data_IF_650967614886
#
_entry.id   IF_650967614886
#
_cell.length_a   1.000
_cell.length_b   1.000
_cell.length_c   1.000
_cell.angle_alpha   90.00
_cell.angle_beta   90.00
_cell.angle_gamma   90.00
#
_symmetry.space_group_name_H-M   'P 1'
#
loop_
_entity.id
_entity.type
_entity.pdbx_description
1 polymer ?
#
# COMPACT_ATOMS: atom_id res chain seq x y z
N UNK A 1 -38.35 -2.43 -33.08
CA UNK A 1 -38.28 -1.01 -31.87
C UNK A 1 -38.28 -1.25 -30.56
N UNK A 2 -36.98 -1.02 -30.26
CA UNK A 2 -37.05 -0.59 -29.02
C UNK A 2 -36.96 -1.55 -27.59
N UNK A 3 -35.90 -2.37 -26.68
CA UNK A 3 -34.82 -2.03 -26.18
C UNK A 3 -33.62 -2.83 -26.46
N UNK A 4 -32.56 -2.76 -26.36
CA UNK A 4 -31.34 -3.41 -26.32
C UNK A 4 -30.38 -3.02 -25.15
N UNK A 5 -30.87 -3.38 -23.99
CA UNK A 5 -30.66 -3.09 -22.07
C UNK A 5 -30.18 -3.82 -21.41
N UNK A 6 -29.54 -5.26 -21.92
CA UNK A 6 -29.15 -6.47 -20.84
C UNK A 6 -27.69 -6.74 -20.92
N UNK A 7 -27.35 -6.70 -22.45
CA UNK A 7 -25.85 -7.67 -23.00
C UNK A 7 -24.71 -6.66 -22.37
N UNK A 8 -25.05 -5.59 -21.55
CA UNK A 8 -23.75 -4.80 -21.03
C UNK A 8 -22.81 -4.98 -19.82
N UNK A 9 -22.51 -6.37 -19.41
CA UNK A 9 -22.38 -7.36 -18.79
C UNK A 9 -20.80 -8.10 -19.30
N UNK A 10 -20.93 -7.82 -20.67
CA UNK A 10 -19.70 -8.26 -21.42
C UNK A 10 -18.90 -7.16 -21.89
N UNK A 11 -17.41 -6.88 -21.02
CA UNK A 11 -16.58 -6.14 -21.08
C UNK A 11 -15.87 -5.68 -20.29
N UNK A 12 -15.96 -5.99 -19.31
CA UNK A 12 -14.45 -5.79 -18.44
C UNK A 12 -13.33 -6.83 -18.13
N UNK A 13 -12.59 -6.91 -19.49
CA UNK A 13 -11.36 -8.01 -19.95
C UNK A 13 -10.91 -6.48 -19.66
N UNK A 14 -10.51 -5.64 -18.70
CA UNK A 14 -9.37 -5.24 -18.82
C UNK A 14 -7.86 -6.26 -18.14
N UNK A 15 -6.82 -6.13 -18.82
CA UNK A 15 -5.79 -7.08 -18.55
C UNK A 15 -4.97 -6.91 -17.24
N UNK A 16 -5.54 -7.51 -15.98
CA UNK A 16 -4.61 -7.70 -15.04
C UNK A 16 -3.63 -8.98 -15.72
N UNK A 17 -1.86 -7.95 -16.35
CA UNK A 17 -0.91 -8.92 -16.82
C UNK A 17 -0.78 -9.63 -15.61
N UNK A 18 -1.23 -10.85 -14.83
CA UNK A 18 -0.76 -11.95 -13.67
C UNK A 18 0.12 -13.08 -15.02
N UNK A 19 1.41 -11.91 -15.30
CA UNK A 19 2.46 -12.73 -15.81
C UNK A 19 3.48 -12.38 -15.07
N UNK A 20 3.70 -13.27 -14.14
CA UNK A 20 4.65 -13.65 -13.00
C UNK A 20 6.27 -14.67 -14.12
N UNK A 21 6.31 -14.07 -15.13
CA UNK A 21 7.43 -14.43 -16.18
C UNK A 21 8.68 -14.66 -14.59
N UNK A 22 9.33 -16.08 -15.25
CA UNK A 22 10.24 -16.42 -14.79
C UNK A 22 11.45 -15.14 -14.78
N UNK A 23 12.16 -14.96 -13.37
CA UNK A 23 13.27 -14.32 -13.61
C UNK A 23 14.31 -14.93 -13.96
N UNK A 24 14.93 -14.40 -15.00
CA UNK A 24 16.02 -14.52 -15.36
C UNK A 24 17.03 -12.59 -14.88
N UNK A 25 17.64 -13.10 -14.13
CA UNK A 25 17.91 -12.18 -13.20
C UNK A 25 19.49 -11.49 -13.45
N UNK A 26 19.13 -11.36 -14.89
CA UNK A 26 20.20 -10.67 -15.42
C UNK A 26 19.75 -8.80 -16.41
N UNK A 27 19.94 -7.91 -15.81
CA UNK A 27 19.95 -6.73 -16.41
C UNK A 27 19.33 -6.31 -16.85
N UNK A 28 17.59 -6.17 -16.71
CA UNK A 28 16.57 -5.68 -16.72
C UNK A 28 16.07 -4.81 -16.46
N UNK A 29 16.65 -3.23 -16.97
CA UNK A 29 15.75 -2.30 -15.93
C UNK A 29 14.33 -2.47 -15.92
N UNK A 30 13.92 -1.87 -14.75
CA UNK A 30 11.78 -2.46 -14.73
C UNK A 30 11.99 -1.18 -15.48
N UNK A 31 10.82 -1.08 -16.24
CA UNK A 31 10.41 0.02 -17.33
C UNK A 31 8.97 0.51 -16.40
N UNK A 32 9.08 2.16 -16.40
CA UNK A 32 8.09 2.50 -15.31
C UNK A 32 6.70 2.53 -16.59
N UNK A 33 5.64 3.58 -16.09
CA UNK A 33 4.40 3.08 -16.01
C UNK A 33 4.21 5.05 -17.06
N UNK A 34 3.21 4.11 -18.37
CA UNK A 34 2.95 5.62 -19.15
C UNK A 34 2.29 6.62 -18.49
N UNK A 35 2.63 7.96 -18.82
CA UNK A 35 2.26 8.95 -17.83
C UNK A 35 0.50 9.16 -18.38
N UNK A 36 0.38 8.74 -19.43
CA UNK A 36 -1.21 8.38 -19.76
C UNK A 36 -1.99 7.11 -19.33
N UNK A 37 -1.63 6.49 -18.58
CA UNK A 37 -2.25 5.55 -18.14
C UNK A 37 -3.01 5.60 -16.86
N UNK A 38 -4.45 5.47 -17.25
CA UNK A 38 -5.68 5.69 -16.00
C UNK A 38 -5.57 4.00 -15.37
N UNK A 39 -4.70 5.11 -13.96
CA UNK A 39 -5.02 3.97 -12.81
C UNK A 39 -6.46 3.76 -12.00
N UNK A 40 -6.96 2.75 -12.08
CA UNK A 40 -7.62 2.79 -11.24
C UNK A 40 -7.61 2.23 -9.86
N UNK A 41 -7.47 3.41 -9.25
CA UNK A 41 -6.87 3.50 -8.07
C UNK A 41 -8.23 2.58 -7.19
N UNK A 42 -7.32 1.67 -5.80
CA UNK A 42 -8.51 1.26 -4.98
C UNK A 42 -9.25 2.40 -3.88
N UNK A 43 -9.94 1.69 -3.01
CA UNK A 43 -10.92 2.40 -2.12
C UNK A 43 -9.84 2.96 -1.12
N UNK A 44 -8.87 2.52 -0.39
CA UNK A 44 -8.23 2.92 0.52
C UNK A 44 -6.75 2.20 -0.53
N UNK A 45 -5.44 2.97 0.04
CA UNK A 45 -4.00 2.92 0.44
C UNK A 45 -3.89 1.59 0.49
N UNK A 46 -4.29 1.15 1.90
CA UNK A 46 -3.96 -0.23 2.52
C UNK A 46 -4.16 -1.27 1.49
N UNK A 47 -5.45 -1.32 0.50
CA UNK A 47 -5.32 -2.31 -0.45
C UNK A 47 -4.54 -2.58 -1.45
N UNK A 48 -3.39 -1.19 -1.58
CA UNK A 48 -2.03 -1.73 -2.38
C UNK A 48 -1.18 -2.77 -1.83
N UNK A 49 -1.30 -2.72 -0.41
CA UNK A 49 -0.34 -3.37 0.43
C UNK A 49 -0.96 -4.92 0.29
N UNK A 50 -0.56 -6.16 -0.30
CA UNK A 50 -1.35 -7.35 -0.42
C UNK A 50 -1.18 -8.09 0.95
N UNK A 51 -1.52 -9.00 1.26
CA UNK A 51 -1.90 -9.68 2.29
C UNK A 51 -0.80 -10.12 2.95
N UNK A 52 0.54 -10.91 2.02
CA UNK A 52 1.77 -11.67 2.28
C UNK A 52 2.42 -10.22 2.23
N UNK A 53 2.63 -9.42 2.42
CA UNK A 53 3.48 -7.99 2.20
C UNK A 53 4.01 -7.59 3.68
N UNK A 54 5.46 -7.67 4.01
CA UNK A 54 5.83 -7.50 5.07
C UNK A 54 5.71 -6.32 5.74
N UNK A 55 4.86 -4.89 4.97
CA UNK A 55 4.82 -3.55 5.90
C UNK A 55 3.80 -4.20 6.83
N UNK A 56 3.01 -5.34 6.37
CA UNK A 56 1.63 -5.66 7.88
C UNK A 56 2.14 -6.49 8.91
N UNK A 57 3.50 -7.19 8.57
CA UNK A 57 4.37 -7.51 9.47
C UNK A 57 5.02 -6.43 10.78
N UNK A 58 5.36 -5.41 9.77
CA UNK A 58 6.25 -3.93 10.39
C UNK A 58 5.12 -3.33 11.33
N UNK A 59 4.05 -2.98 10.74
CA UNK A 59 2.68 -2.67 11.65
C UNK A 59 2.31 -3.18 12.79
N UNK A 60 1.73 -4.64 12.91
CA UNK A 60 1.63 -5.42 13.76
C UNK A 60 2.87 -5.72 14.99
N UNK A 61 4.33 -5.56 14.38
CA UNK A 61 5.11 -5.56 15.31
C UNK A 61 5.12 -4.55 15.95
N UNK A 62 5.61 -3.27 15.51
CA UNK A 62 5.02 -1.53 16.45
C UNK A 62 4.49 -1.54 16.86
N UNK A 63 2.54 -1.92 16.76
CA UNK A 63 1.89 -1.87 17.19
C UNK A 63 1.91 -2.66 18.99
N UNK A 64 2.58 -3.59 18.72
CA UNK A 64 3.29 -4.70 19.74
C UNK A 64 3.88 -4.22 21.16
N UNK A 65 4.83 -2.89 20.49
CA UNK A 65 5.79 -2.73 21.41
C UNK A 65 5.30 -2.12 22.18
N UNK A 66 6.07 -2.07 23.40
CA UNK A 66 5.25 -0.82 24.96
C UNK A 66 7.04 0.11 24.35
N UNK A 67 6.39 1.17 24.03
CA UNK A 67 7.67 2.13 23.40
C UNK A 67 7.87 3.04 24.86
N UNK A 68 6.96 2.70 25.59
CA UNK A 68 7.56 3.41 26.90
C UNK A 68 8.76 2.63 27.92
N UNK A 69 8.54 1.08 27.88
CA UNK A 69 9.29 0.55 28.43
C UNK A 69 10.48 0.19 27.69
N UNK A 70 10.67 0.66 26.35
CA UNK A 70 12.18 0.43 25.56
C UNK A 70 12.58 1.79 25.57
N UNK A 71 12.29 2.93 26.98
CA UNK A 71 13.04 3.82 26.88
C UNK A 71 13.42 4.59 26.29
N UNK A 72 12.11 4.83 25.02
CA UNK A 72 12.73 5.83 23.89
C UNK A 72 12.25 7.37 24.77
N UNK A 73 12.48 8.61 24.49
CA UNK A 73 13.05 9.43 25.50
C UNK A 73 11.72 10.59 24.95
N UNK A 74 10.80 10.10 24.41
CA UNK A 74 9.87 11.46 23.57
C UNK A 74 8.63 10.35 23.21
N UNK A 75 8.34 9.29 24.12
CA UNK A 75 7.17 8.35 23.82
C UNK A 75 5.38 9.47 24.72
N UNK A 76 6.00 10.39 25.53
CA UNK A 76 4.81 11.43 25.81
C UNK A 76 5.18 12.87 24.86
N UNK A 77 3.89 13.48 24.66
CA UNK A 77 3.56 14.48 23.73
C UNK A 77 4.27 15.67 24.73
N UNK A 78 4.31 16.58 24.31
CA UNK A 78 5.11 17.87 25.16
C UNK A 78 3.84 18.45 25.50
N UNK A 79 3.15 18.60 26.86
CA UNK A 79 2.54 19.70 27.26
C UNK A 79 2.14 20.78 26.57
N UNK A 80 3.19 21.52 26.00
CA UNK A 80 3.45 22.60 25.51
C UNK A 80 4.18 22.71 23.79
N UNK A 81 3.38 23.39 23.09
CA UNK A 81 3.79 23.71 21.51
C UNK A 81 2.88 22.50 21.33
N UNK A 82 3.76 22.62 19.12
CA UNK A 82 3.22 21.59 18.93
C UNK A 82 3.44 20.23 19.07
N UNK A 83 2.52 19.02 19.04
CA UNK A 83 2.95 17.19 19.04
C UNK A 83 4.35 16.86 18.33
N UNK A 84 5.16 16.19 18.51
CA UNK A 84 5.99 15.57 17.92
C UNK A 84 5.16 14.68 17.23
N UNK A 85 6.18 13.89 15.97
CA UNK A 85 4.90 12.76 15.61
C UNK A 85 5.05 11.93 16.43
N UNK A 86 4.10 11.09 16.52
CA UNK A 86 3.96 9.76 17.09
C UNK A 86 5.25 8.83 16.94
N UNK A 87 6.03 8.28 17.99
CA UNK A 87 7.15 7.66 18.07
C UNK A 87 7.09 5.88 17.30
N UNK A 88 5.78 5.26 17.48
CA UNK A 88 5.30 4.28 16.44
C UNK A 88 5.71 4.93 15.18
N UNK A 89 5.20 5.92 14.63
CA UNK A 89 4.79 6.38 13.04
C UNK A 89 6.56 6.05 12.58
N UNK A 90 6.85 6.54 13.53
CA UNK A 90 8.33 7.13 13.04
C UNK A 90 9.01 5.85 13.41
N UNK A 91 8.74 4.37 13.31
CA UNK A 91 9.24 3.00 12.84
C UNK A 91 9.01 2.26 11.92
N UNK A 92 7.41 2.77 11.23
CA UNK A 92 7.14 2.67 10.14
C UNK A 92 7.43 3.15 9.34
N UNK A 93 8.78 4.20 9.00
CA UNK A 93 9.03 4.76 7.65
C UNK A 93 10.18 4.11 6.90
#
# INVERSE_FOLDING_TARGET
MTLKLADRVKSVRGGFNAGLAPLDSRMAHISGSDRSQLLLLPEAIADYVGVENPVRFIDAFVDGLDLRSLGLARVDAKVTGRPGYDPGDLLKL
#
